data_IF_392910277271
#
_entry.id   IF_392910277271
#
_cell.length_a   1.000
_cell.length_b   1.000
_cell.length_c   1.000
_cell.angle_alpha   90.00
_cell.angle_beta   90.00
_cell.angle_gamma   90.00
#
_symmetry.space_group_name_H-M   'P 1'
#
loop_
_entity.id
_entity.type
_entity.pdbx_description
1 polymer ?
#
# COMPACT_ATOMS: atom_id res chain seq x y z
N UNK A 1 -33.63 -10.95 -57.10
CA UNK A 1 -32.98 -10.37 -56.62
C UNK A 1 -32.60 -9.91 -55.09
N UNK A 2 -33.59 -9.64 -54.91
CA UNK A 2 -33.49 -8.82 -52.96
C UNK A 2 -33.70 -10.26 -52.05
N UNK A 3 -33.98 -11.34 -52.41
CA UNK A 3 -34.08 -12.22 -51.23
C UNK A 3 -32.38 -12.86 -51.21
N UNK A 4 -31.83 -13.21 -52.42
CA UNK A 4 -30.32 -13.28 -52.42
C UNK A 4 -29.59 -12.68 -51.54
N UNK A 5 -29.70 -11.44 -51.91
CA UNK A 5 -28.67 -10.41 -50.62
C UNK A 5 -29.26 -10.48 -49.47
N UNK A 6 -30.31 -10.32 -49.26
CA UNK A 6 -31.27 -10.55 -47.73
C UNK A 6 -30.24 -11.77 -47.47
N UNK A 7 -30.19 -12.71 -47.92
CA UNK A 7 -29.72 -14.24 -47.26
C UNK A 7 -28.20 -14.10 -47.21
N UNK A 8 -27.69 -13.07 -48.13
CA UNK A 8 -26.04 -13.06 -47.97
C UNK A 8 -25.97 -12.36 -46.40
N UNK A 9 -26.47 -11.18 -46.66
CA UNK A 9 -26.65 -9.85 -45.58
C UNK A 9 -26.42 -10.34 -43.92
N UNK A 10 -27.96 -11.79 -43.92
CA UNK A 10 -28.15 -12.53 -43.17
C UNK A 10 -26.67 -13.31 -42.51
N UNK A 11 -25.93 -14.40 -43.44
CA UNK A 11 -25.54 -15.11 -43.69
C UNK A 11 -24.00 -14.40 -42.70
N UNK A 12 -23.91 -12.85 -43.35
CA UNK A 12 -22.50 -12.28 -42.74
C UNK A 12 -22.41 -11.89 -41.39
N UNK A 13 -24.19 -10.86 -40.99
CA UNK A 13 -24.46 -10.79 -40.12
C UNK A 13 -24.36 -11.83 -39.28
N UNK A 14 -24.31 -13.54 -39.42
CA UNK A 14 -24.30 -14.29 -38.02
C UNK A 14 -22.49 -15.17 -38.34
N UNK A 15 -22.41 -14.82 -39.08
CA UNK A 15 -20.81 -15.05 -39.30
C UNK A 15 -19.96 -14.46 -38.43
N UNK A 16 -20.52 -12.96 -38.49
CA UNK A 16 -19.99 -12.12 -37.54
C UNK A 16 -19.94 -12.06 -36.12
N UNK A 17 -21.34 -12.37 -35.84
CA UNK A 17 -21.41 -12.46 -34.71
C UNK A 17 -21.20 -14.10 -33.85
N UNK A 18 -21.06 -14.72 -34.68
CA UNK A 18 -20.52 -16.36 -34.16
C UNK A 18 -19.23 -15.79 -33.82
N UNK A 19 -18.55 -15.41 -34.66
CA UNK A 19 -17.34 -15.30 -34.46
C UNK A 19 -16.65 -14.55 -33.47
N UNK A 20 -17.25 -13.27 -33.21
CA UNK A 20 -17.12 -12.42 -31.97
C UNK A 20 -17.69 -13.25 -30.55
N UNK A 21 -19.08 -14.04 -30.45
CA UNK A 21 -18.78 -15.15 -29.41
C UNK A 21 -17.74 -15.97 -29.45
N UNK A 22 -17.09 -16.95 -30.22
CA UNK A 22 -15.92 -17.77 -30.24
C UNK A 22 -14.63 -17.30 -29.85
N UNK A 23 -14.83 -15.39 -30.27
CA UNK A 23 -13.57 -15.03 -29.53
C UNK A 23 -13.79 -14.72 -28.04
N UNK A 24 -14.98 -14.97 -27.83
CA UNK A 24 -15.18 -14.35 -26.43
C UNK A 24 -15.38 -15.11 -25.42
N UNK A 25 -15.81 -15.99 -25.83
CA UNK A 25 -16.03 -17.79 -25.18
C UNK A 25 -14.48 -18.62 -25.50
N UNK A 26 -13.87 -18.67 -26.16
CA UNK A 26 -12.72 -19.61 -26.32
C UNK A 26 -12.86 -20.61 -27.43
N UNK A 27 -14.13 -20.75 -28.05
CA UNK A 27 -15.22 -21.77 -28.86
C UNK A 27 -14.40 -21.94 -30.41
N UNK A 28 -14.41 -23.40 -30.40
CA UNK A 28 -13.53 -23.50 -31.78
C UNK A 28 -14.39 -22.67 -33.15
N UNK A 29 -13.57 -21.98 -33.98
CA UNK A 29 -12.00 -22.05 -33.99
C UNK A 29 -11.48 -21.08 -33.58
N UNK A 30 -11.57 -20.61 -32.62
CA UNK A 30 -10.75 -19.15 -32.06
C UNK A 30 -9.49 -19.81 -31.55
N UNK A 31 -9.25 -20.67 -30.67
CA UNK A 31 -8.20 -20.87 -29.94
C UNK A 31 -6.82 -21.73 -31.30
N UNK A 32 -7.17 -22.02 -31.96
CA UNK A 32 -6.42 -22.07 -33.29
C UNK A 32 -6.24 -21.07 -34.07
N UNK A 33 -7.22 -20.38 -34.23
CA UNK A 33 -6.43 -19.29 -35.33
C UNK A 33 -5.78 -17.87 -34.00
N UNK A 34 -5.66 -18.04 -33.08
CA UNK A 34 -5.21 -17.16 -31.90
C UNK A 34 -3.62 -17.98 -31.63
N UNK A 35 -3.47 -19.16 -32.10
CA UNK A 35 -2.31 -19.82 -31.84
C UNK A 35 -1.72 -19.61 -32.92
N UNK A 36 -2.15 -20.11 -34.39
CA UNK A 36 -1.53 -19.27 -35.31
C UNK A 36 -0.89 -17.70 -35.51
N UNK A 37 -2.06 -17.27 -35.13
CA UNK A 37 -1.86 -15.71 -34.88
C UNK A 37 -0.44 -15.49 -34.37
N UNK A 38 -0.33 -15.71 -32.96
CA UNK A 38 0.63 -15.87 -32.41
C UNK A 38 2.06 -16.34 -32.99
N UNK A 39 1.76 -17.39 -33.88
CA UNK A 39 3.20 -17.99 -34.47
C UNK A 39 3.84 -17.26 -35.49
N UNK A 40 2.49 -16.74 -36.25
CA UNK A 40 2.69 -15.98 -37.27
C UNK A 40 3.63 -14.59 -37.14
N UNK A 41 2.50 -13.82 -36.62
CA UNK A 41 2.44 -12.18 -36.20
C UNK A 41 3.25 -11.90 -34.81
N UNK A 42 3.75 -12.84 -34.12
CA UNK A 42 4.39 -12.64 -32.72
C UNK A 42 2.90 -12.06 -31.58
N UNK A 43 3.08 -12.05 -30.86
CA UNK A 43 2.44 -11.10 -30.03
C UNK A 43 2.87 -9.57 -30.09
N UNK A 44 2.41 -8.85 -30.55
CA UNK A 44 2.53 -7.40 -30.13
C UNK A 44 3.09 -6.64 -28.37
N UNK A 45 4.10 -6.32 -28.45
CA UNK A 45 4.48 -6.00 -26.87
C UNK A 45 3.19 -5.72 -26.23
N UNK A 46 2.80 -5.69 -24.98
CA UNK A 46 1.60 -4.64 -24.23
C UNK A 46 2.41 -3.17 -24.29
N UNK A 47 1.65 -2.61 -24.77
CA UNK A 47 1.33 -0.67 -24.80
C UNK A 47 2.21 -0.80 -23.77
N UNK A 48 3.37 0.15 -23.33
CA UNK A 48 4.26 0.48 -22.51
C UNK A 48 3.63 1.22 -21.04
N UNK A 49 3.02 0.69 -20.22
CA UNK A 49 2.65 1.19 -18.88
C UNK A 49 3.01 1.97 -18.55
N UNK A 50 2.22 3.34 -18.01
CA UNK A 50 2.75 4.74 -17.23
C UNK A 50 3.66 4.32 -15.95
N UNK A 51 3.73 2.92 -15.64
CA UNK A 51 3.88 2.42 -14.28
C UNK A 51 5.37 1.99 -14.82
N UNK A 52 6.06 2.16 -13.53
CA UNK A 52 7.56 0.69 -13.58
C UNK A 52 7.80 0.48 -12.34
N UNK A 53 7.94 -0.48 -12.23
CA UNK A 53 8.07 -1.51 -11.14
C UNK A 53 9.24 -1.88 -11.24
N UNK A 54 9.80 -2.28 -9.56
CA UNK A 54 10.87 -3.12 -9.88
C UNK A 54 10.75 -4.98 -9.88
N UNK A 55 11.82 -5.80 -9.39
CA UNK A 55 11.59 -6.98 -9.44
C UNK A 55 10.69 -7.68 -8.88
N UNK A 56 10.47 -6.79 -7.45
CA UNK A 56 9.55 -7.10 -6.48
C UNK A 56 8.19 -6.44 -6.37
N UNK A 57 8.03 -6.15 -7.82
CA UNK A 57 6.56 -5.44 -8.01
C UNK A 57 6.07 -3.94 -7.36
N UNK A 58 7.55 -3.52 -6.53
CA UNK A 58 7.15 -2.04 -5.95
C UNK A 58 7.03 -0.93 -7.24
N UNK A 59 6.43 0.08 -7.20
CA UNK A 59 5.89 0.86 -7.73
C UNK A 59 7.50 1.55 -7.77
N UNK A 60 8.13 1.86 -8.72
CA UNK A 60 9.57 3.21 -8.51
C UNK A 60 9.29 3.98 -9.54
N UNK A 61 8.31 3.74 -10.40
CA UNK A 61 7.92 5.37 -11.31
C UNK A 61 6.83 5.54 -11.84
N UNK A 62 6.25 6.42 -11.65
CA UNK A 62 4.74 6.71 -12.43
C UNK A 62 5.51 8.33 -13.68
N UNK A 63 5.04 8.33 -14.92
CA UNK A 63 5.30 9.29 -15.91
C UNK A 63 4.49 10.98 -15.07
N UNK A 64 3.47 10.59 -14.23
CA UNK A 64 2.12 11.41 -13.74
C UNK A 64 3.10 12.44 -12.54
N UNK A 65 3.78 11.90 -12.20
CA UNK A 65 4.82 12.43 -10.92
C UNK A 65 5.20 13.83 -11.06
N UNK A 66 4.93 14.80 -10.20
CA UNK A 66 5.80 15.82 -10.10
C UNK A 66 7.00 16.12 -9.04
N UNK A 67 8.28 15.45 -9.98
CA UNK A 67 8.88 16.09 -9.10
C UNK A 67 9.39 17.55 -8.70
N UNK A 68 9.88 17.69 -7.26
CA UNK A 68 10.56 18.95 -6.49
C UNK A 68 11.54 18.67 -5.72
N UNK A 69 12.57 19.48 -5.44
CA UNK A 69 13.40 19.55 -4.64
C UNK A 69 13.21 19.14 -3.05
N UNK A 70 13.81 18.38 -2.63
CA UNK A 70 13.24 17.56 -1.12
C UNK A 70 13.62 18.71 -0.19
N UNK A 71 12.14 19.26 0.82
CA UNK A 71 12.59 19.82 1.72
C UNK A 71 13.37 19.95 2.85
N UNK A 72 13.94 21.30 3.11
CA UNK A 72 14.65 20.69 4.26
C UNK A 72 13.72 20.54 5.29
N UNK A 73 14.71 19.35 6.27
CA UNK A 73 13.53 18.57 7.34
C UNK A 73 14.13 19.57 8.51
N UNK A 74 12.73 20.19 8.85
CA UNK A 74 12.83 21.35 10.51
C UNK A 74 12.13 20.30 11.55
N UNK A 75 12.19 21.15 12.68
CA UNK A 75 11.16 20.52 13.59
C UNK A 75 9.77 20.65 13.33
N UNK A 76 9.51 21.33 12.29
CA UNK A 76 7.69 21.62 12.37
C UNK A 76 7.70 20.21 10.81
N UNK A 77 8.40 19.43 10.41
CA UNK A 77 8.24 18.83 9.21
C UNK A 77 8.20 17.06 9.72
N UNK A 78 6.91 16.83 9.54
CA UNK A 78 6.53 15.47 9.59
C UNK A 78 7.44 14.32 8.47
N UNK A 79 8.42 13.20 9.02
CA UNK A 79 8.59 12.30 7.86
C UNK A 79 7.93 11.10 8.83
N UNK A 80 6.84 10.59 7.79
CA UNK A 80 6.41 8.93 7.99
C UNK A 80 7.24 8.37 7.26
N UNK A 81 7.53 7.76 7.94
CA UNK A 81 7.91 6.15 7.29
C UNK A 81 6.86 4.56 7.58
N UNK A 82 6.16 4.84 6.45
CA UNK A 82 5.34 3.92 6.27
C UNK A 82 5.61 2.37 6.02
N UNK A 83 5.28 1.41 6.83
CA UNK A 83 5.65 -0.15 6.36
C UNK A 83 4.70 -0.77 6.41
N UNK A 84 4.67 -2.06 6.25
CA UNK A 84 3.42 -3.08 5.87
C UNK A 84 3.05 -3.69 4.62
N UNK A 85 1.65 -4.28 4.82
CA UNK A 85 1.10 -5.16 3.83
C UNK A 85 0.42 -3.85 3.03
N UNK A 86 -0.88 -4.83 2.11
CA UNK A 86 -1.66 -4.15 1.05
C UNK A 86 -2.36 -2.68 1.41
N UNK A 87 -2.82 -2.95 3.11
CA UNK A 87 -3.66 -1.82 3.43
C UNK A 87 -2.70 -0.33 4.16
N UNK A 88 -0.82 -0.87 3.83
CA UNK A 88 0.12 0.41 4.29
C UNK A 88 0.28 0.77 2.44
N UNK A 89 0.49 0.18 1.69
CA UNK A 89 0.80 0.54 0.09
C UNK A 89 -0.68 1.35 -0.48
N UNK A 90 -0.26 0.60 -1.93
CA UNK A 90 -1.42 1.42 -2.84
C UNK A 90 -2.24 0.50 -2.99
N UNK A 91 -3.15 0.07 -2.04
CA UNK A 91 -4.11 -1.24 -2.29
C UNK A 91 -5.61 -0.56 -2.24
N UNK A 92 -5.36 0.95 -1.62
CA UNK A 92 -6.24 2.06 -0.72
C UNK A 92 -7.61 1.67 -2.13
N UNK A 93 -9.11 1.98 -1.61
CA UNK A 93 -10.15 2.12 -2.81
C UNK A 93 -10.06 3.29 -3.66
N UNK A 94 -9.65 4.40 -3.04
CA UNK A 94 -9.28 5.91 -3.40
C UNK A 94 -8.14 6.36 -3.56
N UNK A 95 -8.19 6.70 -4.70
CA UNK A 95 -6.61 7.90 -4.71
C UNK A 95 -7.41 9.22 -4.51
N UNK A 96 -5.78 9.73 -3.65
CA UNK A 96 -6.03 11.24 -2.99
C UNK A 96 -4.52 11.60 -3.68
N UNK A 97 -4.72 13.10 -3.63
CA UNK A 97 -3.41 14.44 -4.02
C UNK A 97 -3.65 14.79 -3.08
N UNK A 98 -2.08 15.88 -2.67
CA UNK A 98 -1.74 16.64 -1.98
C UNK A 98 -2.67 18.07 -2.41
N UNK A 99 -3.31 18.65 -1.37
CA UNK A 99 -4.18 20.08 -1.34
C UNK A 99 -3.58 20.60 -1.36
N UNK A 100 -2.33 20.74 -0.95
CA UNK A 100 -1.15 21.62 -0.30
C UNK A 100 0.09 22.04 -1.39
N UNK A 101 0.13 21.20 -2.51
CA UNK A 101 1.26 20.64 -3.32
C UNK A 101 2.57 20.22 -2.74
N UNK A 102 3.84 21.21 -2.72
CA UNK A 102 4.95 20.47 -2.55
C UNK A 102 5.11 20.59 -0.48
N UNK A 103 3.50 20.78 0.32
CA UNK A 103 4.08 20.66 1.29
C UNK A 103 3.40 18.98 1.73
N UNK A 104 2.96 18.35 0.70
CA UNK A 104 2.47 17.19 0.96
C UNK A 104 3.57 16.12 0.25
N UNK A 105 4.78 15.84 0.32
CA UNK A 105 5.97 14.69 -0.29
C UNK A 105 5.45 13.59 -0.39
N UNK A 106 5.62 12.90 -1.49
CA UNK A 106 6.19 11.18 -1.68
C UNK A 106 7.79 11.48 -1.87
N UNK A 107 8.37 10.87 -0.68
CA UNK A 107 9.72 10.85 -0.82
C UNK A 107 10.12 8.95 -0.92
N UNK A 108 10.95 8.87 -2.39
CA UNK A 108 11.43 7.59 -2.65
C UNK A 108 12.75 7.94 -3.74
N UNK A 109 13.72 7.19 -2.78
CA UNK A 109 14.89 6.77 -4.18
C UNK A 109 15.52 7.93 -4.08
N UNK A 110 15.87 9.00 -2.99
CA UNK A 110 16.55 10.23 -3.12
C UNK A 110 15.84 11.36 -3.63
N UNK A 111 14.89 11.05 -4.26
CA UNK A 111 13.66 12.09 -4.84
C UNK A 111 12.42 12.33 -4.28
N UNK A 112 11.89 13.39 -4.57
CA UNK A 112 11.13 14.20 -3.70
C UNK A 112 9.98 14.12 -5.04
N UNK A 113 8.75 14.17 -4.74
CA UNK A 113 7.69 14.14 -5.85
C UNK A 113 6.43 15.25 -4.63
N UNK A 114 5.49 16.07 -5.13
CA UNK A 114 4.46 16.32 -4.64
C UNK A 114 3.64 14.83 -4.51
N UNK A 115 2.70 14.50 -3.51
CA UNK A 115 1.96 13.67 -3.19
C UNK A 115 1.28 13.57 -4.07
N UNK A 116 0.58 12.10 -4.79
CA UNK A 116 -0.07 11.80 -5.43
C UNK A 116 -0.35 10.48 -5.89
N UNK A 117 -1.89 9.72 -4.75
CA UNK A 117 -1.34 8.20 -5.35
C UNK A 117 -1.75 8.13 -7.02
N UNK A 118 -1.21 6.56 -6.76
CA UNK A 118 -0.34 5.84 -6.23
C UNK A 118 1.12 6.13 -5.49
N UNK A 119 0.99 6.25 -4.50
CA UNK A 119 2.97 6.70 -4.08
C UNK A 119 3.89 5.79 -4.39
N UNK A 120 5.27 6.18 -4.69
CA UNK A 120 6.35 5.44 -5.19
C UNK A 120 6.98 4.77 -4.04
N UNK A 121 7.39 3.50 -3.75
CA UNK A 121 8.00 2.81 -2.88
C UNK A 121 7.08 1.91 -2.47
N UNK A 122 6.14 1.91 -2.40
CA UNK A 122 4.62 0.39 -2.14
C UNK A 122 4.32 0.21 -3.21
N UNK A 123 3.86 -1.27 -3.00
CA UNK A 123 3.31 -2.16 -3.87
C UNK A 123 1.95 -1.44 -4.45
N UNK A 124 1.43 -2.10 -5.87
CA UNK A 124 0.31 -1.90 -6.83
C UNK A 124 0.26 -0.34 -6.75
N UNK A 125 -1.01 0.00 -7.76
CA UNK A 125 -1.23 1.44 -8.08
C UNK A 125 -2.55 1.77 -8.22
N UNK A 126 -3.50 1.61 -7.00
CA UNK A 126 -4.55 1.92 -6.56
C UNK A 126 -4.10 3.22 -6.16
N UNK A 127 -4.69 3.44 -4.75
CA UNK A 127 -4.82 4.48 -3.64
C UNK A 127 -4.47 4.14 -2.31
N UNK A 128 -4.22 5.47 -1.39
CA UNK A 128 -3.51 5.43 -0.36
C UNK A 128 -4.43 6.70 0.47
N UNK A 129 -4.47 6.18 1.75
CA UNK A 129 -4.74 7.41 3.02
C UNK A 129 -4.09 8.26 3.47
N UNK A 130 -2.35 8.11 3.04
CA UNK A 130 -1.03 8.55 3.67
C UNK A 130 -1.17 9.59 3.75
N UNK A 131 -1.52 9.85 2.29
CA UNK A 131 -1.42 11.35 1.40
C UNK A 131 -2.58 12.42 1.64
N UNK A 132 -3.68 11.82 2.12
CA UNK A 132 -5.12 12.46 2.83
C UNK A 132 -4.47 12.66 4.31
N UNK A 133 -3.93 11.81 5.17
CA UNK A 133 -3.22 12.24 6.42
C UNK A 133 -2.24 13.32 6.14
N UNK A 134 -1.51 13.25 4.84
CA UNK A 134 -0.31 13.97 5.18
C UNK A 134 -1.63 15.73 5.13
N UNK A 135 -2.48 15.53 3.57
CA UNK A 135 -3.34 16.86 4.18
C UNK A 135 -3.51 17.47 5.44
N UNK A 136 -4.24 16.72 6.04
CA UNK A 136 -5.03 16.85 6.94
C UNK A 136 -3.63 17.29 8.44
N UNK A 137 -2.78 16.73 8.46
CA UNK A 137 -1.23 17.30 9.12
C UNK A 137 -1.26 19.01 9.07
N UNK A 138 -1.09 18.82 7.57
CA UNK A 138 -0.74 20.21 7.16
C UNK A 138 -1.67 21.40 7.51
N UNK A 139 -2.87 20.94 7.49
CA UNK A 139 -4.09 21.73 7.86
C UNK A 139 -4.13 21.71 9.25
N UNK A 140 -4.02 21.20 10.36
CA UNK A 140 -3.73 20.89 11.62
C UNK A 140 -3.07 22.58 12.04
N UNK A 141 -1.84 22.87 11.02
CA UNK A 141 -1.23 23.90 11.47
C UNK A 141 -0.04 23.71 12.17
N UNK A 142 0.33 22.13 12.71
CA UNK A 142 1.21 22.06 13.73
C UNK A 142 2.40 21.59 12.52
N UNK A 143 2.44 21.41 10.87
CA UNK A 143 3.44 20.70 10.72
C UNK A 143 3.93 22.27 9.18
N UNK A 144 4.93 21.98 8.95
CA UNK A 144 4.82 22.93 7.38
C UNK A 144 4.96 22.24 6.12
N UNK A 145 5.43 21.11 6.43
CA UNK A 145 6.25 19.95 5.62
C UNK A 145 5.52 18.70 5.93
N UNK A 146 4.64 17.57 5.34
CA UNK A 146 4.84 16.55 5.65
C UNK A 146 5.55 15.56 4.47
N UNK A 147 6.59 14.58 4.92
CA UNK A 147 7.17 13.67 4.04
C UNK A 147 6.82 12.34 4.15
N UNK A 148 5.86 11.51 3.37
CA UNK A 148 5.46 10.32 2.89
C UNK A 148 6.89 9.58 2.43
N UNK A 149 7.27 8.10 2.96
CA UNK A 149 8.20 7.59 2.40
C UNK A 149 7.16 5.78 2.48
N UNK A 150 6.85 5.41 2.02
CA UNK A 150 6.44 4.23 1.58
C UNK A 150 7.46 3.26 1.60
N UNK A 151 7.61 2.30 2.03
CA UNK A 151 8.34 0.96 1.86
C UNK A 151 6.64 -0.30 2.29
N UNK A 152 5.95 -0.78 1.48
CA UNK A 152 5.02 -1.37 2.05
C UNK A 152 4.66 -2.51 0.68
N UNK A 153 4.21 -4.14 1.19
CA UNK A 153 4.38 -4.62 0.47
C UNK A 153 3.35 -5.62 0.75
N UNK A 154 2.01 -5.64 -0.51
CA UNK A 154 0.98 -6.39 -0.59
C UNK A 154 1.34 -8.03 -0.35
N UNK A 155 0.65 -8.43 0.56
CA UNK A 155 0.64 -10.08 1.01
C UNK A 155 1.95 -10.09 1.71
N UNK A 156 2.81 -9.10 2.22
CA UNK A 156 3.69 -9.66 2.94
C UNK A 156 3.13 -9.53 4.99
N UNK A 157 3.91 -11.20 5.08
CA UNK A 157 4.23 -11.42 6.63
C UNK A 157 5.34 -10.98 7.23
N UNK A 158 5.24 -10.36 8.89
CA UNK A 158 5.99 -10.28 9.27
C UNK A 158 7.76 -10.87 9.37
N UNK A 159 7.59 -12.22 8.80
CA UNK A 159 9.05 -12.42 8.58
C UNK A 159 10.03 -12.03 7.50
N UNK A 160 9.26 -11.49 6.79
CA UNK A 160 9.88 -11.44 5.25
C UNK A 160 10.59 -9.77 5.71
N UNK A 161 10.58 -9.10 7.28
CA UNK A 161 10.67 -7.53 7.84
C UNK A 161 12.02 -7.90 8.36
N UNK A 162 11.41 -9.16 9.33
CA UNK A 162 12.82 -9.70 10.09
C UNK A 162 14.00 -9.51 9.84
N UNK A 163 15.17 -9.57 10.21
CA UNK A 163 16.08 -9.83 9.87
C UNK A 163 16.58 -11.37 9.29
N UNK A 164 17.15 -11.16 8.29
CA UNK A 164 17.43 -12.31 6.78
C UNK A 164 16.42 -12.11 6.05
N UNK A 165 14.62 -11.61 6.20
CA UNK A 165 13.79 -11.51 5.75
C UNK A 165 14.01 -10.93 3.90
N UNK A 166 13.60 -11.03 3.19
CA UNK A 166 13.76 -9.95 1.59
C UNK A 166 13.64 -8.59 2.33
N UNK A 167 13.11 -8.41 2.71
CA UNK A 167 12.34 -7.19 2.68
C UNK A 167 13.10 -6.16 4.34
N UNK A 168 14.10 -6.66 4.81
CA UNK A 168 14.61 -6.14 5.74
C UNK A 168 15.86 -5.60 5.00
N UNK A 169 16.23 -6.03 3.45
CA UNK A 169 17.09 -5.59 2.98
C UNK A 169 17.40 -4.44 2.11
N UNK A 170 15.51 -4.36 1.82
CA UNK A 170 14.92 -3.19 1.32
C UNK A 170 14.38 -2.36 2.17
N UNK A 171 14.05 -2.41 3.58
CA UNK A 171 14.08 -1.43 4.85
C UNK A 171 15.39 -0.59 5.09
N UNK A 172 16.65 -1.73 5.35
CA UNK A 172 17.84 -0.81 5.04
C UNK A 172 18.35 0.28 4.65
N UNK A 173 18.11 0.10 2.92
CA UNK A 173 18.23 0.52 1.84
C UNK A 173 17.42 1.71 1.96
N UNK A 174 16.10 1.76 1.84
CA UNK A 174 15.28 2.60 2.17
C UNK A 174 15.41 3.81 3.12
N UNK A 175 16.21 3.19 3.90
CA UNK A 175 16.71 3.98 5.63
C UNK A 175 17.79 4.92 4.95
N UNK A 176 18.91 4.17 4.10
CA UNK A 176 20.13 4.84 3.58
C UNK A 176 19.93 5.91 2.35
N UNK A 177 18.61 6.07 1.53
CA UNK A 177 18.21 6.70 1.04
C UNK A 177 17.50 8.41 1.34
N UNK A 178 16.54 7.59 2.50
CA UNK A 178 16.26 8.27 3.08
C UNK A 178 17.25 10.19 4.17
N UNK A 179 18.50 9.18 4.63
CA UNK A 179 19.37 9.61 4.92
C UNK A 179 20.11 10.37 4.12
N UNK A 180 20.26 10.34 2.82
CA UNK A 180 21.10 10.28 2.07
C UNK A 180 20.65 12.21 1.67
N UNK A 181 19.23 12.20 1.81
CA UNK A 181 18.90 13.36 1.69
C UNK A 181 18.41 14.45 2.84
N UNK A 182 19.10 13.83 3.65
CA UNK A 182 19.11 14.59 4.92
C UNK A 182 17.54 14.70 5.55
N UNK A 183 16.96 13.20 5.59
CA UNK A 183 15.45 12.87 6.28
C UNK A 183 16.12 11.73 7.05
N UNK A 184 15.35 11.96 8.58
CA UNK A 184 14.86 11.67 9.72
C UNK A 184 13.66 10.93 9.91
N UNK A 185 13.26 9.92 9.30
CA UNK A 185 11.93 8.96 10.17
C UNK A 185 11.29 10.00 11.63
N UNK A 186 10.11 10.73 11.21
CA UNK A 186 9.58 10.87 13.05
C UNK A 186 8.70 10.70 13.35
N UNK A 187 8.64 9.51 12.74
CA UNK A 187 7.25 8.35 12.93
C UNK A 187 7.44 7.51 11.95
N UNK A 188 7.32 6.16 12.88
CA UNK A 188 7.66 4.74 11.94
C UNK A 188 6.05 4.47 12.46
N UNK A 189 5.32 3.62 11.28
CA UNK A 189 4.02 3.68 11.22
C UNK A 189 3.80 1.97 10.49
N UNK A 190 3.44 1.23 11.37
CA UNK A 190 3.20 -0.17 10.94
C UNK A 190 1.97 -0.79 10.73
N UNK A 191 1.80 -1.15 9.50
CA UNK A 191 0.21 -1.65 8.94
C UNK A 191 0.35 -2.91 8.37
N UNK A 192 0.07 -3.96 9.35
CA UNK A 192 0.03 -5.39 8.64
C UNK A 192 -0.36 -6.23 9.54
N UNK A 193 -1.15 -7.32 9.64
CA UNK A 193 -1.12 -8.48 10.33
C UNK A 193 -1.96 -9.65 9.85
N UNK A 194 -2.86 -9.00 8.43
CA UNK A 194 -3.53 -10.09 8.08
C UNK A 194 -3.19 -11.28 7.30
N UNK A 195 -1.74 -11.01 6.91
CA UNK A 195 -1.08 -12.38 5.97
C UNK A 195 -1.00 -13.51 7.21
N UNK A 196 -0.10 -12.88 8.18
CA UNK A 196 0.23 -13.63 9.50
C UNK A 196 -0.89 -14.22 10.53
N UNK A 197 -1.93 -14.12 10.31
CA UNK A 197 -3.25 -14.21 10.99
C UNK A 197 -3.39 -15.51 9.69
N UNK A 198 -3.61 -15.38 8.61
CA UNK A 198 -4.01 -16.81 7.34
C UNK A 198 -3.13 -17.55 7.64
N UNK A 199 -1.47 -16.86 7.48
CA UNK A 199 -0.42 -18.38 7.84
C UNK A 199 -0.26 -19.00 9.13
N UNK A 200 -1.23 -18.46 9.98
CA UNK A 200 -1.20 -18.89 11.69
C UNK A 200 0.27 -18.94 12.30
N UNK A 201 0.69 -17.65 12.04
CA UNK A 201 1.79 -17.00 12.45
C UNK A 201 1.56 -17.18 14.33
N UNK A 202 1.81 -17.95 15.18
CA UNK A 202 1.94 -17.48 16.45
C UNK A 202 2.30 -15.93 17.31
N UNK A 203 1.44 -15.99 18.46
CA UNK A 203 2.12 -14.51 18.85
C UNK A 203 3.37 -14.54 19.34
N UNK A 204 4.24 -15.26 19.57
CA UNK A 204 5.45 -15.06 20.18
C UNK A 204 6.55 -15.27 18.81
N UNK A 205 6.20 -15.97 17.87
CA UNK A 205 6.93 -15.56 16.49
C UNK A 205 6.54 -14.72 15.75
N UNK A 206 5.64 -13.95 15.98
CA UNK A 206 5.23 -12.47 15.46
C UNK A 206 5.76 -11.37 16.10
N UNK A 207 5.77 -11.45 17.35
CA UNK A 207 6.72 -10.83 18.52
C UNK A 207 8.11 -10.53 18.32
N UNK A 208 8.65 -11.86 18.27
CA UNK A 208 9.66 -11.88 18.07
C UNK A 208 10.13 -11.28 16.63
N UNK A 209 9.81 -11.67 15.58
CA UNK A 209 10.17 -10.93 14.36
C UNK A 209 9.93 -9.43 14.06
N UNK A 210 8.85 -9.61 14.52
CA UNK A 210 8.95 -7.55 14.95
C UNK A 210 9.67 -7.17 15.71
N UNK A 211 10.12 -7.42 16.72
CA UNK A 211 11.22 -6.88 17.25
C UNK A 211 12.32 -6.73 16.81
N UNK A 212 12.42 -7.93 15.67
CA UNK A 212 14.20 -7.72 14.77
C UNK A 212 14.08 -7.16 14.37
N UNK A 213 12.58 -6.85 13.55
CA UNK A 213 12.54 -5.52 12.49
C UNK A 213 12.74 -3.95 12.97
N UNK A 214 11.74 -4.00 14.33
CA UNK A 214 12.62 -2.91 15.40
C UNK A 214 13.58 -2.69 15.54
N UNK A 215 14.75 -3.83 15.96
CA UNK A 215 16.48 -3.75 16.44
C UNK A 215 17.20 -3.29 14.88
N UNK A 216 16.81 -3.62 13.38
CA UNK A 216 17.08 -3.23 12.55
C UNK A 216 16.86 -1.79 12.21
N UNK A 217 15.74 -1.20 12.78
CA UNK A 217 15.31 0.10 12.55
C UNK A 217 16.14 1.45 13.50
N UNK A 218 16.58 0.75 15.12
CA UNK A 218 17.32 1.05 15.93
C UNK A 218 18.79 1.03 15.19
N UNK A 219 19.30 -0.07 14.79
CA UNK A 219 20.75 -0.29 14.10
C UNK A 219 20.94 0.61 12.99
N UNK A 220 19.64 1.83 12.41
CA UNK A 220 20.00 2.69 11.07
C UNK A 220 19.52 3.95 11.83
N UNK A 221 19.77 3.92 12.98
CA UNK A 221 19.37 5.28 14.11
C UNK A 221 18.29 6.26 13.77
N UNK A 222 17.34 4.91 13.85
CA UNK A 222 15.94 5.37 14.02
C UNK A 222 15.61 5.08 15.17
N UNK A 223 15.56 6.15 16.09
CA UNK A 223 14.94 6.17 16.87
C UNK A 223 13.30 6.81 17.52
N UNK A 224 12.97 7.26 16.40
CA UNK A 224 11.47 7.59 16.34
C UNK A 224 10.78 6.00 16.83
N UNK A 225 9.41 6.56 17.46
CA UNK A 225 8.10 6.23 17.91
C UNK A 225 8.03 5.34 16.73
N UNK A 226 7.65 3.82 16.90
CA UNK A 226 7.20 3.09 16.01
C UNK A 226 5.39 2.87 16.49
N UNK A 227 4.59 2.90 15.76
CA UNK A 227 3.80 2.74 15.92
C UNK A 227 2.34 1.47 15.58
N UNK A 228 2.09 0.59 16.12
CA UNK A 228 1.67 -0.54 15.89
C UNK A 228 0.15 -0.59 15.26
N UNK A 229 -0.44 -0.74 14.32
CA UNK A 229 -1.60 -1.06 13.78
C UNK A 229 -2.11 -1.74 14.34
N UNK A 230 -3.62 -2.34 15.11
CA UNK A 230 -4.16 -3.68 15.25
C UNK A 230 -4.95 -3.79 13.84
N UNK A 231 -4.26 -4.12 13.12
CA UNK A 231 -4.89 -5.18 11.63
C UNK A 231 -4.72 -6.22 11.30
N UNK A 232 -5.90 -7.31 11.46
CA UNK A 232 -5.77 -9.00 11.27
C UNK A 232 -7.31 -8.72 10.33
N UNK A 233 -8.24 -8.24 10.12
CA UNK A 233 -9.29 -8.48 9.33
C UNK A 233 -8.78 -8.51 7.76
N UNK A 234 -9.13 -9.53 7.43
CA UNK A 234 -9.32 -9.36 5.59
C UNK A 234 -10.47 -10.65 5.43
N UNK A 235 -11.83 -10.10 5.01
CA UNK A 235 -12.88 -11.00 4.97
C UNK A 235 -13.18 -11.70 3.56
N UNK A 236 -12.55 -11.69 2.31
CA UNK A 236 -12.70 -12.81 1.13
C UNK A 236 -11.53 -13.55 1.12
N UNK A 237 -11.48 -14.64 0.80
CA UNK A 237 -10.00 -15.79 0.50
C UNK A 237 -9.72 -15.35 -0.57
N UNK A 238 -10.50 -14.98 -1.18
CA UNK A 238 -9.43 -14.68 -2.90
C UNK A 238 -8.33 -13.86 -2.83
N UNK A 239 -8.91 -12.82 -1.71
CA UNK A 239 -7.79 -11.77 -1.23
C UNK A 239 -6.63 -12.17 0.13
N UNK A 240 -7.13 -13.72 0.10
CA UNK A 240 -5.94 -14.32 1.63
C UNK A 240 -6.39 -14.26 2.37
N UNK A 241 -7.68 -13.92 3.10
CA UNK A 241 -8.71 -14.06 4.35
C UNK A 241 -9.51 -14.94 4.85
N UNK A 242 -10.42 -14.72 5.68
CA UNK A 242 -10.86 -15.84 5.97
C UNK A 242 -12.77 -15.15 6.00
N UNK A 243 -13.79 -15.76 5.71
CA UNK A 243 -14.73 -15.12 5.38
C UNK A 243 -15.33 -14.69 6.48
N UNK A 244 -15.09 -14.97 7.49
CA UNK A 244 -15.25 -14.06 9.25
C UNK A 244 -14.25 -13.70 9.34
N UNK A 245 -14.87 -12.60 10.36
CA UNK A 245 -13.73 -11.85 11.37
C UNK A 245 -13.12 -12.81 12.81
N UNK A 246 -12.21 -12.92 12.86
CA UNK A 246 -11.56 -13.86 13.95
C UNK A 246 -11.14 -12.53 14.87
N UNK A 247 -12.12 -11.80 15.96
CA UNK A 247 -11.53 -10.87 17.10
C UNK A 247 -10.02 -11.92 18.28
N UNK A 248 -9.82 -11.20 18.72
CA UNK A 248 -8.34 -11.70 19.59
C UNK A 248 -8.25 -13.08 19.44
N UNK A 249 -7.41 -12.75 17.73
CA UNK A 249 -6.93 -13.66 17.50
C UNK A 249 -5.48 -13.78 17.83
N UNK A 250 -4.10 -14.37 17.84
CA UNK A 250 -2.72 -14.63 18.40
C UNK A 250 -2.01 -13.08 17.76
N UNK A 251 -2.70 -12.86 16.60
CA UNK A 251 -1.81 -11.78 16.16
C UNK A 251 -2.38 -10.08 16.65
N UNK A 252 -3.47 -10.24 17.08
CA UNK A 252 -4.02 -9.00 17.58
C UNK A 252 -3.60 -9.00 19.07
N UNK A 253 -2.91 -10.30 19.67
CA UNK A 253 -2.54 -10.12 21.19
C UNK A 253 -1.35 -9.84 21.09
N UNK A 254 -0.70 -9.88 19.74
CA UNK A 254 1.07 -9.86 19.94
C UNK A 254 0.75 -8.06 19.83
N UNK A 255 -0.03 -8.03 18.52
CA UNK A 255 0.21 -5.99 18.35
C UNK A 255 -0.38 -5.29 19.76
N UNK A 256 -0.89 -5.53 20.24
CA UNK A 256 -1.63 -5.29 21.40
C UNK A 256 -0.54 -5.33 22.93
N UNK A 257 0.71 -6.42 23.13
CA UNK A 257 1.29 -6.76 24.15
C UNK A 257 2.18 -5.65 23.17
N UNK A 258 2.75 -5.96 22.60
CA UNK A 258 4.16 -5.28 21.16
C UNK A 258 4.02 -3.40 21.84
N UNK A 259 2.62 -2.78 21.70
CA UNK A 259 2.34 -1.14 21.80
C UNK A 259 2.76 -1.13 23.17
N UNK A 260 2.31 -2.41 24.29
CA UNK A 260 2.72 -1.66 25.73
C UNK A 260 3.74 -1.96 26.27
N UNK A 261 5.20 -2.37 25.51
CA UNK A 261 5.98 -3.13 25.80
C UNK A 261 6.81 -1.95 26.14
N UNK A 262 6.55 -0.64 25.78
CA UNK A 262 7.77 0.71 26.25
C UNK A 262 8.75 0.56 24.80
N UNK A 263 9.91 0.95 25.09
CA UNK A 263 10.86 1.72 24.28
C UNK A 263 10.56 2.24 23.19
N UNK A 264 9.82 3.44 22.99
CA UNK A 264 8.59 3.88 21.55
C UNK A 264 8.30 3.17 20.77
N UNK A 265 8.18 1.67 21.34
CA UNK A 265 6.47 1.07 20.42
C UNK A 265 5.24 2.33 21.57
N UNK A 266 4.21 2.12 20.58
CA UNK A 266 3.40 3.11 20.56
C UNK A 266 1.87 1.90 19.87
N UNK A 267 0.68 2.43 21.01
CA UNK A 267 -0.64 1.54 19.73
C UNK A 267 -0.78 2.60 18.65
N UNK A 268 -0.81 1.88 17.26
CA UNK A 268 -1.23 2.70 16.03
C UNK A 268 -3.08 2.80 16.22
N UNK A 269 -3.15 3.17 15.12
CA UNK A 269 -5.00 3.00 14.43
C UNK A 269 -5.31 1.34 14.93
N UNK A 270 -6.64 0.53 15.80
CA UNK A 270 -6.83 -0.31 15.29
C UNK A 270 -8.59 0.11 14.69
N UNK A 271 -7.57 -0.60 13.12
CA UNK A 271 -8.42 -0.68 12.03
C UNK A 271 -9.63 -2.38 11.90
N UNK A 272 -9.07 -3.39 13.01
CA UNK A 272 -10.26 -4.00 12.52
C UNK A 272 -11.62 -4.05 13.80
N UNK A 273 -11.45 -2.53 14.66
CA UNK A 273 -12.82 -2.04 15.14
C UNK A 273 -12.88 -1.01 14.84
N UNK A 274 -12.23 -0.28 14.10
CA UNK A 274 -12.67 1.11 13.76
C UNK A 274 -13.14 0.70 12.32
N UNK A 275 -12.91 0.06 11.37
CA UNK A 275 -13.84 -0.40 10.37
C UNK A 275 -14.49 -1.62 10.33
N UNK A 276 -15.69 -1.18 9.49
CA UNK A 276 -16.77 -2.08 9.03
C UNK A 276 -16.60 -3.00 7.82
N UNK A 277 -17.84 -4.42 7.31
CA UNK A 277 -17.19 -4.51 6.31
C UNK A 277 -17.55 -3.44 5.25
N UNK A 278 -18.20 -2.30 5.24
CA UNK A 278 -18.97 -1.15 4.05
C UNK A 278 -17.61 -0.30 4.01
N UNK A 279 -16.57 -0.32 4.94
CA UNK A 279 -15.30 0.36 4.84
C UNK A 279 -14.44 -0.33 3.78
N UNK A 280 -14.49 -1.48 3.83
CA UNK A 280 -13.79 -2.12 2.23
C UNK A 280 -14.51 -2.48 1.49
N UNK A 281 -13.49 -1.87 0.27
CA UNK A 281 -14.06 -2.20 -0.90
C UNK A 281 -14.32 -3.91 -2.17
N UNK A 282 -13.69 -4.53 -1.41
CA UNK A 282 -13.88 -5.79 -1.93
C UNK A 282 -13.33 -6.97 -0.16
N UNK A 283 -14.20 -6.68 0.31
CA UNK A 283 -14.19 -6.97 2.14
C UNK A 283 -12.66 -7.09 2.43
N UNK A 284 -11.55 -6.69 2.31
CA UNK A 284 -10.49 -6.69 2.77
C UNK A 284 -9.37 -5.92 2.92
N UNK A 285 -9.09 -4.95 1.43
CA UNK A 285 -9.40 -3.50 1.60
C UNK A 285 -9.58 -2.47 1.40
N UNK A 286 -9.07 -1.29 2.61
CA UNK A 286 -9.41 -0.48 2.64
C UNK A 286 -10.23 0.52 1.99
N UNK A 287 -11.58 0.85 1.60
CA UNK A 287 -12.26 1.40 0.33
C UNK A 287 -12.48 3.17 0.92
N UNK A 288 -12.98 3.69 -0.06
CA UNK A 288 -12.99 5.40 0.46
C UNK A 288 -13.43 6.14 2.13
N UNK A 289 -14.47 5.44 2.25
CA UNK A 289 -14.94 5.91 3.69
C UNK A 289 -14.10 5.17 4.86
N UNK A 290 -13.46 4.24 4.90
CA UNK A 290 -12.51 3.77 6.22
C UNK A 290 -10.98 4.18 5.55
N UNK A 291 -10.74 4.48 4.79
CA UNK A 291 -9.17 5.77 4.73
C UNK A 291 -9.81 7.27 5.23
N UNK A 292 -11.19 7.93 5.22
CA UNK A 292 -11.44 9.11 5.89
C UNK A 292 -11.28 8.51 6.93
N UNK A 293 -11.69 7.75 7.65
CA UNK A 293 -12.18 7.08 9.32
C UNK A 293 -10.63 6.86 9.76
N UNK A 294 -9.44 6.08 8.94
CA UNK A 294 -8.30 5.58 9.11
C UNK A 294 -7.17 6.75 9.31
N UNK A 295 -7.54 7.49 8.48
CA UNK A 295 -6.89 8.88 8.47
C UNK A 295 -6.99 9.77 9.53
N UNK A 296 -8.08 10.25 9.97
CA UNK A 296 -8.55 10.88 10.83
C UNK A 296 -8.35 10.01 12.45
N UNK A 297 -7.38 9.00 12.48
CA UNK A 297 -7.77 8.13 13.84
C UNK A 297 -6.15 8.36 14.24
N UNK A 298 -5.35 8.46 12.91
CA UNK A 298 -3.82 8.69 12.57
C UNK A 298 -3.99 9.96 13.12
N UNK A 299 -4.46 10.88 12.62
CA UNK A 299 -4.49 12.59 12.62
C UNK A 299 -4.26 12.74 14.37
N UNK A 300 -5.43 12.23 15.15
CA UNK A 300 -5.36 12.44 16.41
C UNK A 300 -4.14 11.18 17.40
N UNK A 301 -3.84 10.05 16.57
CA UNK A 301 -2.50 10.19 17.56
C UNK A 301 -1.56 10.68 17.32
N UNK A 302 -0.90 10.74 15.98
CA UNK A 302 -0.03 11.85 15.81
C UNK A 302 0.03 13.26 16.25
N UNK A 303 -0.87 13.91 16.70
CA UNK A 303 -1.00 15.48 17.02
C UNK A 303 -0.66 15.12 18.79
N UNK A 304 -1.97 14.17 19.03
CA UNK A 304 -2.30 14.14 20.91
C UNK A 304 -0.13 14.09 21.38
N UNK A 305 0.13 12.77 20.46
CA UNK A 305 1.98 12.29 21.01
C UNK A 305 2.56 13.54 21.00
N UNK A 306 2.65 14.16 20.18
CA UNK A 306 3.54 15.48 20.16
C UNK A 306 3.46 16.58 21.09
N UNK A 307 2.12 16.61 21.63
CA UNK A 307 2.05 17.49 22.75
C UNK A 307 2.54 16.80 23.93
N UNK A 308 2.58 15.55 24.16
CA UNK A 308 3.43 14.92 25.00
C UNK A 308 4.70 15.06 25.45
N UNK A 309 5.71 15.39 23.87
CA UNK A 309 6.62 15.33 23.83
C UNK A 309 6.96 16.89 24.15
N UNK A 310 6.20 17.50 23.67
CA UNK A 310 6.43 19.15 23.85
C UNK A 310 5.94 19.41 25.44
N UNK A 311 5.41 18.39 26.21
CA UNK A 311 5.25 19.47 27.90
C UNK A 311 6.12 18.46 28.55
N UNK A 312 7.26 17.59 28.17
CA UNK A 312 8.44 17.15 28.91
C UNK A 312 9.58 17.92 29.13
#
# INVERSE_FOLDING_TARGET
MVKRVVLGLMALLALYVLGGMSARHDIFPWPQLSAVKQQVVGTEPPSPSRYGFDDNHRLIADETKTAVPCPIQTDRTAVLLVLGQSNAANDGGQRHRSAYGDRVINAFDSRCFIAASPLLGATDTKGEYWTSLGNSLIASGRYDKVVIAPLAYSGSEVARWAKGGDLNGELVDTLKRLKRVGYRPTDVIWVQGEADLVMGTSAPDYEDRFLSMVDTLRGQDVNAPVYITIASKCLEPSNGGFKVHIPENPIVHAQRALSKSGNGLREGVNTDSLLTEDDRYDDCHIGGSGADKASQAWLSILLDDRRLEASR
#
